data_IF_785451527832
#
_entry.id   IF_785451527832
#
_cell.length_a   1.000
_cell.length_b   1.000
_cell.length_c   1.000
_cell.angle_alpha   90.00
_cell.angle_beta   90.00
_cell.angle_gamma   90.00
#
_symmetry.space_group_name_H-M   'P 1'
#
loop_
_entity.id
_entity.type
_entity.pdbx_description
1 polymer ?
#
# COMPACT_ATOMS: atom_id res chain seq x y z
N UNK A 1 -10.58 -4.14 30.49
CA UNK A 1 -9.20 -4.71 31.03
C UNK A 1 -8.75 -5.33 29.86
N UNK A 2 -7.30 -4.83 29.71
CA UNK A 2 -6.18 -5.76 29.13
C UNK A 2 -6.56 -6.04 27.18
N UNK A 3 -5.84 -5.74 26.42
CA UNK A 3 -5.05 -6.41 25.29
C UNK A 3 -4.15 -5.15 24.86
N UNK A 4 -2.88 -4.98 25.67
CA UNK A 4 -1.97 -4.54 24.72
C UNK A 4 -1.44 -5.16 23.90
N UNK A 5 -1.07 -5.48 22.53
CA UNK A 5 -0.44 -6.35 21.64
C UNK A 5 1.11 -6.56 22.19
N UNK A 6 0.87 -7.99 22.38
CA UNK A 6 2.06 -8.52 23.16
C UNK A 6 3.46 -8.37 22.12
N UNK A 7 3.70 -7.53 22.22
CA UNK A 7 5.23 -7.63 21.86
C UNK A 7 5.67 -8.64 21.47
N UNK A 8 5.76 -9.62 20.35
CA UNK A 8 6.35 -10.87 19.70
C UNK A 8 8.12 -10.05 19.07
N UNK A 9 8.91 -10.51 20.10
CA UNK A 9 10.06 -10.65 19.89
C UNK A 9 11.13 -11.53 19.44
N UNK A 10 9.99 -12.94 18.66
CA UNK A 10 10.90 -13.63 17.90
C UNK A 10 9.94 -14.13 16.85
N UNK A 11 10.21 -14.75 15.40
CA UNK A 11 9.20 -15.04 14.05
C UNK A 11 8.19 -15.94 14.31
N UNK A 12 7.08 -16.00 14.10
CA UNK A 12 5.62 -15.93 15.05
C UNK A 12 4.39 -16.26 13.27
N UNK A 13 4.18 -17.36 13.61
CA UNK A 13 2.99 -17.79 12.43
C UNK A 13 1.59 -16.43 12.77
N UNK A 14 1.86 -15.88 11.25
CA UNK A 14 0.59 -14.26 11.84
C UNK A 14 -1.06 -15.53 10.92
N UNK A 15 -1.85 -15.55 11.47
CA UNK A 15 -3.14 -16.46 10.93
C UNK A 15 -3.72 -15.14 10.22
N UNK A 16 -3.77 -15.82 9.19
CA UNK A 16 -4.52 -14.90 8.05
C UNK A 16 -6.31 -14.92 7.77
N UNK A 17 -7.41 -13.98 7.96
CA UNK A 17 -8.34 -14.51 7.57
C UNK A 17 -8.70 -15.17 6.19
N UNK A 18 -9.71 -15.83 6.44
CA UNK A 18 -9.92 -17.03 5.05
C UNK A 18 -8.88 -18.40 5.19
N UNK A 19 -9.49 -19.56 5.08
CA UNK A 19 -8.99 -20.72 4.57
C UNK A 19 -8.71 -21.05 3.29
N UNK A 20 -7.59 -20.23 2.70
CA UNK A 20 -6.91 -20.57 1.72
C UNK A 20 -6.63 -19.08 0.45
N UNK A 21 -6.08 -18.72 1.07
CA UNK A 21 -5.31 -17.33 0.18
C UNK A 21 -4.19 -17.47 0.14
N UNK A 22 -3.46 -17.78 -0.81
CA UNK A 22 -2.12 -18.00 -1.01
C UNK A 22 -1.36 -15.92 -1.72
N UNK A 23 -0.64 -15.80 -0.79
CA UNK A 23 0.17 -14.64 -0.23
C UNK A 23 1.92 -14.61 -1.30
N UNK A 24 1.44 -13.78 -2.10
CA UNK A 24 2.62 -13.75 -3.02
C UNK A 24 3.47 -13.35 -2.87
N UNK A 25 3.03 -11.31 -2.07
CA UNK A 25 4.10 -10.43 -2.17
C UNK A 25 3.43 -10.34 -0.87
N UNK A 26 4.46 -9.25 -0.33
CA UNK A 26 4.57 -8.57 0.96
C UNK A 26 5.23 -6.93 1.04
N UNK A 27 4.92 -6.27 1.56
CA UNK A 27 5.51 -5.08 2.00
C UNK A 27 5.36 -4.39 3.56
N UNK A 28 6.54 -3.87 4.03
CA UNK A 28 6.01 -3.46 5.35
C UNK A 28 6.43 -1.56 4.86
N UNK A 29 5.32 -1.11 5.57
CA UNK A 29 5.64 0.39 6.17
C UNK A 29 6.06 0.53 7.17
N UNK A 30 5.75 1.73 7.77
CA UNK A 30 6.29 2.40 9.53
C UNK A 30 5.73 1.19 9.65
N UNK A 31 4.11 1.73 10.23
CA UNK A 31 3.43 0.79 11.52
C UNK A 31 2.43 -0.04 10.54
N UNK A 32 2.31 -0.19 9.30
CA UNK A 32 1.36 -1.10 8.44
C UNK A 32 2.08 -1.91 7.40
N UNK A 33 2.06 -2.74 7.10
CA UNK A 33 1.84 -4.38 5.97
C UNK A 33 1.21 -4.47 5.69
N UNK A 34 1.25 -4.53 3.93
CA UNK A 34 0.40 -5.06 2.75
C UNK A 34 0.94 -6.50 2.41
N UNK A 35 -0.45 -7.33 1.76
CA UNK A 35 -0.27 -8.66 1.42
C UNK A 35 -0.90 -8.50 0.04
N UNK A 36 -0.27 -8.85 -0.74
CA UNK A 36 -1.10 -9.29 -2.36
C UNK A 36 -1.20 -10.87 -2.46
N UNK A 37 -2.79 -11.53 -2.60
CA UNK A 37 -2.94 -12.77 -3.12
C UNK A 37 -2.58 -13.36 -4.24
N UNK A 38 -2.96 -14.56 -4.75
CA UNK A 38 -2.41 -15.07 -5.51
C UNK A 38 -2.95 -14.73 -6.89
N UNK A 39 -4.38 -13.93 -6.87
CA UNK A 39 -5.53 -13.48 -7.31
C UNK A 39 -5.52 -11.87 -7.26
N UNK A 40 -4.57 -11.48 -6.87
CA UNK A 40 -4.16 -9.98 -7.15
C UNK A 40 -4.95 -9.14 -5.94
N UNK A 41 -5.65 -9.59 -4.95
CA UNK A 41 -6.46 -9.25 -3.47
C UNK A 41 -5.40 -8.69 -2.81
N UNK A 42 -5.64 -7.17 -2.27
CA UNK A 42 -4.60 -6.54 -1.29
C UNK A 42 -5.09 -6.69 0.20
N UNK A 43 -4.47 -7.04 1.14
CA UNK A 43 -4.93 -6.59 2.51
C UNK A 43 -3.57 -6.41 3.30
N UNK A 44 -4.10 -6.05 4.55
CA UNK A 44 -3.24 -4.96 5.15
C UNK A 44 -3.67 -4.79 6.47
N UNK A 45 -2.58 -4.91 7.88
CA UNK A 45 -2.42 -5.11 8.86
C UNK A 45 -1.83 -4.07 9.30
N UNK A 46 -1.65 -4.08 10.85
CA UNK A 46 -1.06 -2.90 12.03
C UNK A 46 -2.00 -1.72 12.16
N UNK A 47 -1.64 -0.40 12.40
CA UNK A 47 -2.27 0.82 12.84
C UNK A 47 -3.25 1.63 11.24
N UNK A 48 -4.31 1.76 11.93
CA UNK A 48 -5.08 2.05 10.63
C UNK A 48 -5.03 3.63 11.09
N UNK A 49 -4.14 3.91 10.79
CA UNK A 49 -3.90 5.86 11.48
C UNK A 49 -3.93 6.39 10.05
N UNK A 50 -5.37 7.21 9.70
CA UNK A 50 -5.49 7.61 8.46
C UNK A 50 -6.07 7.15 7.86
N UNK A 51 -7.47 5.52 8.57
CA UNK A 51 -8.10 5.12 7.64
C UNK A 51 -7.68 4.29 6.40
N UNK A 52 -5.65 3.92 6.06
CA UNK A 52 -5.00 3.66 5.15
C UNK A 52 -5.53 1.86 5.25
N UNK A 53 -6.40 1.52 5.89
CA UNK A 53 -5.93 -0.03 5.87
C UNK A 53 -7.14 -0.48 5.59
N UNK A 54 -8.55 0.26 5.81
CA UNK A 54 -9.92 0.07 5.95
C UNK A 54 -10.68 1.33 6.04
N UNK A 55 -12.11 1.44 5.56
CA UNK A 55 -12.73 2.54 6.03
C UNK A 55 -13.48 2.39 7.18
N UNK A 56 -13.50 1.95 8.05
CA UNK A 56 -13.91 1.41 9.25
C UNK A 56 -13.83 2.06 10.46
N UNK A 57 -14.96 3.30 10.78
CA UNK A 57 -14.50 4.55 12.00
C UNK A 57 -14.36 3.66 13.34
N UNK A 58 -14.75 2.59 13.78
CA UNK A 58 -14.69 2.05 14.87
C UNK A 58 -13.22 1.19 15.03
N UNK A 59 -12.09 1.08 14.01
CA UNK A 59 -11.04 0.54 14.24
C UNK A 59 -9.74 1.39 14.64
N UNK A 60 -10.65 3.01 15.09
CA UNK A 60 -9.31 3.77 15.72
C UNK A 60 -8.42 2.72 16.94
N UNK A 61 -9.01 1.84 17.59
CA UNK A 61 -8.59 1.24 18.82
C UNK A 61 -8.47 -0.69 18.33
N UNK A 62 -7.23 -0.84 18.16
CA UNK A 62 -6.52 -2.25 18.19
C UNK A 62 -6.97 -3.26 17.29
N UNK A 63 -6.33 -3.10 16.52
CA UNK A 63 -6.50 -4.39 15.40
C UNK A 63 -4.63 -4.57 15.92
N UNK A 64 -5.11 -5.94 16.71
CA UNK A 64 -3.62 -6.64 16.77
C UNK A 64 -3.08 -7.01 15.24
N UNK A 65 -2.20 -7.80 14.98
CA UNK A 65 -2.05 -8.53 13.34
C UNK A 65 -3.25 -9.16 13.06
N UNK A 66 -3.96 -8.22 12.76
CA UNK A 66 -5.16 -8.64 11.70
C UNK A 66 -5.22 -8.02 10.43
N UNK A 67 -5.11 -8.90 9.41
CA UNK A 67 -4.99 -8.53 7.93
C UNK A 67 -6.34 -8.52 7.66
N UNK A 68 -6.66 -7.29 7.01
CA UNK A 68 -8.11 -6.92 6.20
C UNK A 68 -8.16 -6.87 5.22
N UNK A 69 -8.89 -7.20 4.37
CA UNK A 69 -9.15 -7.17 2.80
C UNK A 69 -9.29 -5.42 2.75
N UNK A 70 -8.45 -4.70 1.67
CA UNK A 70 -8.92 -3.75 0.99
C UNK A 70 -9.76 -3.83 -0.10
N UNK A 71 -11.00 -3.64 0.25
CA UNK A 71 -12.46 -3.55 -0.37
C UNK A 71 -12.25 -2.88 -1.91
N UNK A 72 -11.27 -1.65 -2.26
CA UNK A 72 -11.55 -0.31 -2.64
C UNK A 72 -10.76 -0.94 -4.21
N UNK A 73 -10.19 -2.11 -4.09
CA UNK A 73 -9.89 -2.65 -5.64
C UNK A 73 -10.01 -4.11 -5.80
N UNK A 74 -11.77 -4.33 -5.60
CA UNK A 74 -11.92 -5.32 -5.97
C UNK A 74 -11.83 -6.08 -7.88
N UNK A 75 -11.97 -5.14 -8.29
CA UNK A 75 -11.71 -5.08 -9.99
C UNK A 75 -10.00 -5.05 -10.16
N UNK A 76 -8.97 -4.88 -9.23
CA UNK A 76 -7.93 -4.28 -9.57
C UNK A 76 -6.96 -5.60 -9.23
N UNK A 77 -6.66 -6.38 -10.26
CA UNK A 77 -5.57 -7.37 -9.88
C UNK A 77 -4.26 -6.98 -9.86
N UNK A 78 -3.49 -7.16 -8.24
CA UNK A 78 -2.60 -6.49 -8.21
C UNK A 78 -1.43 -7.26 -8.72
N UNK A 79 -0.40 -7.07 -8.87
CA UNK A 79 0.81 -8.21 -9.11
C UNK A 79 2.00 -7.33 -8.09
N UNK A 80 2.13 -6.63 -7.81
CA UNK A 80 3.39 -6.09 -6.87
C UNK A 80 2.26 -4.85 -6.22
N UNK A 81 3.35 -4.82 -4.65
CA UNK A 81 2.91 -3.78 -4.00
C UNK A 81 4.41 -3.41 -3.13
N UNK A 82 4.28 -1.84 -2.78
CA UNK A 82 5.61 -1.59 -2.32
C UNK A 82 5.24 -0.44 -1.29
N UNK A 83 5.91 0.21 -0.39
CA UNK A 83 5.70 0.90 0.58
C UNK A 83 7.61 1.62 0.99
N UNK A 84 6.64 3.22 0.98
CA UNK A 84 7.87 4.41 1.33
C UNK A 84 7.67 4.19 3.28
N UNK A 85 7.52 5.32 3.84
CA UNK A 85 7.36 5.62 5.30
C UNK A 85 5.86 5.58 5.15
N UNK A 86 4.79 6.15 4.90
CA UNK A 86 3.69 6.28 5.20
C UNK A 86 2.73 6.23 4.08
N UNK A 87 3.46 6.44 3.13
CA UNK A 87 2.40 5.72 1.35
C UNK A 87 2.78 4.40 1.02
N UNK A 88 1.98 3.29 -0.08
CA UNK A 88 2.16 2.33 -0.44
C UNK A 88 1.59 2.45 -2.47
N UNK A 89 2.51 1.80 -2.74
CA UNK A 89 2.32 1.78 -4.62
C UNK A 89 2.14 0.58 -4.74
N UNK A 90 1.00 0.27 -5.46
CA UNK A 90 0.47 -1.33 -6.25
C UNK A 90 1.08 -1.29 -7.61
N UNK A 91 1.18 -2.11 -8.03
CA UNK A 91 1.15 -2.11 -9.46
C UNK A 91 -0.24 -3.37 -10.65
N UNK A 92 -0.89 -2.66 -10.98
CA UNK A 92 -1.44 -4.13 -11.80
C UNK A 92 -1.06 -4.76 -11.94
N UNK A 93 -1.91 -5.92 -12.75
CA UNK A 93 -1.44 -7.11 -13.64
C UNK A 93 -1.02 -6.26 -14.89
N UNK A 94 -0.46 -6.32 -15.56
CA UNK A 94 -0.01 -5.68 -17.12
C UNK A 94 0.49 -4.50 -16.95
N UNK A 95 0.93 -3.92 -15.83
CA UNK A 95 1.65 -2.80 -15.70
C UNK A 95 0.53 -1.50 -16.16
N UNK A 96 -0.19 -1.53 -16.60
CA UNK A 96 -0.96 -0.14 -16.86
C UNK A 96 -1.22 0.89 -16.21
N UNK A 97 -2.04 0.39 -14.67
CA UNK A 97 -2.49 1.54 -13.80
C UNK A 97 -0.94 1.15 -12.56
N UNK A 98 -1.03 1.94 -11.97
CA UNK A 98 -1.15 1.95 -10.15
C UNK A 98 -1.70 2.97 -9.54
N UNK A 99 -1.67 2.20 -8.49
CA UNK A 99 -2.28 2.73 -7.25
C UNK A 99 -1.48 3.26 -6.18
N UNK A 100 -1.75 3.85 -5.69
CA UNK A 100 -1.25 4.50 -4.88
C UNK A 100 -2.13 5.18 -3.17
N UNK A 101 -1.73 5.01 -2.25
CA UNK A 101 -2.30 5.46 -0.88
C UNK A 101 -1.98 5.56 0.21
N UNK A 102 -2.14 6.18 1.42
CA UNK A 102 -0.72 6.41 2.36
C UNK A 102 -1.61 7.57 3.50
N UNK A 103 -1.26 7.83 4.54
CA UNK A 103 -1.84 8.54 5.85
C UNK A 103 -0.79 10.22 5.13
N UNK A 104 0.16 10.61 4.53
CA UNK A 104 0.59 11.79 3.94
C UNK A 104 1.28 11.56 2.82
N UNK A 105 0.85 13.13 2.16
CA UNK A 105 1.17 13.06 0.94
C UNK A 105 1.78 14.64 0.67
N UNK A 106 2.57 15.08 1.62
CA UNK A 106 2.87 16.65 1.77
C UNK A 106 3.64 16.55 0.80
N UNK A 107 4.79 15.76 0.05
CA UNK A 107 5.45 16.38 -1.05
C UNK A 107 5.10 15.56 -2.62
N UNK A 108 3.89 15.21 -2.47
CA UNK A 108 2.98 14.45 -3.86
C UNK A 108 3.44 12.99 -3.93
N UNK A 109 4.18 12.22 -2.91
CA UNK A 109 4.59 10.62 -2.79
C UNK A 109 3.73 9.91 -3.67
N UNK A 110 2.38 10.27 -3.65
CA UNK A 110 1.24 9.06 -3.64
C UNK A 110 1.16 9.45 -5.35
N UNK A 111 1.83 10.37 -6.24
CA UNK A 111 1.73 11.22 -7.52
C UNK A 111 0.49 11.84 -8.08
N UNK A 112 -0.71 12.09 -6.84
CA UNK A 112 -1.98 12.85 -7.00
C UNK A 112 -2.16 14.44 -7.24
N UNK A 113 -0.42 14.74 -7.18
CA UNK A 113 -0.41 16.13 -6.37
C UNK A 113 -0.07 16.25 -4.96
N UNK A 114 0.58 17.14 -4.78
CA UNK A 114 1.15 17.81 -3.31
C UNK A 114 -0.05 17.89 -2.63
N UNK A 115 -0.45 17.49 -1.45
CA UNK A 115 -1.51 17.95 -0.52
C UNK A 115 -1.17 19.19 0.46
N UNK A 116 -1.89 20.12 0.46
CA UNK A 116 -1.35 21.68 1.10
C UNK A 116 -1.41 21.05 3.31
N UNK A 117 -2.78 20.20 3.18
CA UNK A 117 -2.92 20.27 3.82
C UNK A 117 -1.62 18.62 5.10
N UNK A 118 -1.32 17.63 3.92
CA UNK A 118 -0.11 17.16 4.37
C UNK A 118 -0.83 15.41 4.11
N UNK A 119 -1.72 15.47 4.13
CA UNK A 119 -2.82 14.40 4.51
C UNK A 119 -2.83 13.73 3.09
N UNK A 120 -2.86 12.32 2.88
CA UNK A 120 -2.71 11.96 1.82
C UNK A 120 -4.40 10.94 1.41
N UNK A 121 -4.23 10.61 0.26
CA UNK A 121 -5.32 9.49 -0.34
C UNK A 121 -5.45 8.42 0.45
N UNK A 122 -6.08 8.04 1.65
CA UNK A 122 -6.27 7.18 2.62
C UNK A 122 -7.04 5.18 2.16
N UNK A 123 -7.32 5.74 0.76
CA UNK A 123 -7.74 4.81 -0.01
C UNK A 123 -7.31 4.69 -1.58
N UNK A 124 -7.00 3.67 -1.98
CA UNK A 124 -6.03 3.13 -2.91
C UNK A 124 -6.90 4.16 -4.65
N UNK A 125 -5.78 4.90 -4.64
CA UNK A 125 -6.18 5.24 -6.07
C UNK A 125 -5.57 5.25 -7.40
N UNK A 126 -6.47 4.66 -8.41
CA UNK A 126 -5.36 4.48 -9.85
C UNK A 126 -5.23 5.51 -10.88
N UNK A 127 -4.17 5.33 -11.36
CA UNK A 127 -3.71 6.38 -12.10
C UNK A 127 -2.87 5.85 -13.48
N UNK A 128 -2.42 6.26 -14.36
CA UNK A 128 -1.24 5.89 -15.40
C UNK A 128 -0.51 6.66 -15.39
N UNK A 129 0.66 6.75 -15.59
CA UNK A 129 1.65 7.30 -16.07
C UNK A 129 1.45 8.35 -17.17
N UNK A 130 1.70 7.54 -18.01
CA UNK A 130 1.22 8.58 -19.53
C UNK A 130 0.42 7.63 -20.34
N UNK A 131 0.08 7.80 -21.28
CA UNK A 131 -0.89 6.86 -22.49
C UNK A 131 0.11 5.47 -22.86
N UNK A 132 -0.50 4.56 -23.13
CA UNK A 132 0.64 3.05 -23.17
C UNK A 132 1.53 2.99 -22.49
N UNK A 133 1.96 3.68 -21.56
CA UNK A 133 3.30 3.06 -20.87
C UNK A 133 2.91 2.31 -19.91
N UNK A 134 3.91 1.42 -19.54
CA UNK A 134 3.63 0.48 -18.89
C UNK A 134 4.42 0.14 -17.74
N UNK A 135 4.45 0.04 -16.16
CA UNK A 135 5.18 -0.05 -15.20
C UNK A 135 5.61 -1.49 -14.95
N UNK A 136 6.73 -1.21 -14.95
CA UNK A 136 7.41 -3.51 -14.17
C UNK A 136 8.09 -3.28 -13.04
N UNK A 137 8.31 -2.12 -12.59
CA UNK A 137 8.93 -1.68 -11.06
C UNK A 137 8.96 -1.10 -10.15
N UNK A 138 8.47 -0.60 -9.28
CA UNK A 138 8.36 0.35 -8.19
C UNK A 138 9.69 0.34 -7.14
N UNK A 139 10.41 1.43 -7.10
CA UNK A 139 11.09 1.43 -6.08
C UNK A 139 10.65 2.96 -5.01
N UNK A 140 9.90 2.84 -3.45
CA UNK A 140 9.58 3.85 -2.31
C UNK A 140 10.72 4.30 -1.69
N UNK A 141 11.58 5.16 -1.69
CA UNK A 141 12.31 6.08 -0.40
C UNK A 141 11.11 6.08 0.88
N UNK A 142 11.75 7.01 1.60
CA UNK A 142 10.97 7.85 2.80
C UNK A 142 9.66 8.25 2.10
N UNK A 143 9.78 9.36 1.59
CA UNK A 143 8.95 10.48 0.92
C UNK A 143 9.30 10.48 -0.48
N UNK A 144 9.45 9.75 -1.44
CA UNK A 144 9.74 9.76 -2.90
C UNK A 144 9.41 8.15 -3.22
N UNK A 145 8.40 8.29 -4.63
CA UNK A 145 8.59 7.15 -5.43
C UNK A 145 9.51 7.05 -6.64
N UNK A 146 9.93 5.73 -7.16
CA UNK A 146 10.00 5.54 -8.49
C UNK A 146 9.72 4.92 -9.00
N UNK A 147 9.30 4.72 -10.21
CA UNK A 147 8.88 3.69 -11.60
C UNK A 147 9.82 3.33 -12.48
N UNK A 148 10.02 2.50 -13.04
CA UNK A 148 10.23 1.72 -14.07
C UNK A 148 9.31 1.11 -15.24
N UNK A 149 9.79 1.81 -16.48
CA UNK A 149 8.60 1.43 -17.63
C UNK A 149 8.85 -0.15 -18.50
N UNK A 150 8.38 -0.94 -19.17
CA UNK A 150 8.90 -1.45 -20.00
C UNK A 150 9.47 -0.86 -20.93
N UNK A 151 9.88 0.65 -21.14
CA UNK A 151 10.65 1.10 -22.17
C UNK A 151 12.09 1.55 -21.56
N UNK A 152 12.27 1.16 -20.56
CA UNK A 152 13.58 1.58 -19.63
C UNK A 152 13.27 3.13 -19.29
N UNK A 153 12.27 3.49 -19.23
CA UNK A 153 12.18 4.83 -18.57
C UNK A 153 12.00 4.99 -17.03
N UNK A 154 12.31 6.02 -16.17
CA UNK A 154 12.17 5.77 -15.05
C UNK A 154 11.43 7.39 -14.88
N UNK A 155 10.35 7.04 -13.93
CA UNK A 155 9.37 8.37 -13.75
C UNK A 155 9.81 8.60 -11.66
N UNK A 156 9.77 9.94 -11.86
CA UNK A 156 10.06 9.88 -10.11
C UNK A 156 9.16 11.15 -9.33
N UNK A 157 8.56 11.34 -8.53
CA UNK A 157 8.06 12.09 -7.99
C UNK A 157 7.93 11.81 -6.57
N UNK A 158 7.42 13.24 -5.29
CA UNK A 158 7.60 13.08 -4.03
C UNK A 158 9.00 14.00 -3.76
N UNK A 159 9.33 13.48 -2.50
CA UNK A 159 10.35 14.42 -1.85
C UNK A 159 11.77 14.32 -2.69
N UNK A 160 12.77 15.54 -3.05
CA UNK A 160 13.85 15.30 -3.74
C UNK A 160 14.27 14.89 -5.32
N UNK A 161 13.10 15.22 -5.59
CA UNK A 161 12.50 14.28 -7.35
C UNK A 161 12.72 15.40 -8.28
#
# INVERSE_FOLDING_TARGET
RSSLTSLVSSPSLVRTPGDGHDFTQICAGWEQSILVSSRGSLWGGGTNRGRCLAEDEDLERVLGVQILKISEVEDFEVSTVHAGREHFVAVQRGGRLVLTWGSTNEFGQTGQGADRVGLGPCLPRSFALQPKVRVCAIACGQDHTLALTERAEVFAWGEGT
#
